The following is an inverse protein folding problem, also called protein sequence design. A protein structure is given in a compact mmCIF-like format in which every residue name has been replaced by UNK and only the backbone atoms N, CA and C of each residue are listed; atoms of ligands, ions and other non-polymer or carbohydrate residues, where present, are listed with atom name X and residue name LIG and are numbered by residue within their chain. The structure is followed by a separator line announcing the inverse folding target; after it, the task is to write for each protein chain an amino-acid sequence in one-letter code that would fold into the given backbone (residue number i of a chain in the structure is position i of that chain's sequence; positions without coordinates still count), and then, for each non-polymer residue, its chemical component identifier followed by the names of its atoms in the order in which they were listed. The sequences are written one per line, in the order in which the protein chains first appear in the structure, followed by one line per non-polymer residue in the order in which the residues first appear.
data_IF_899979428750
#
_entry.id   IF_899979428750
#
_cell.length_a   1.000
_cell.length_b   1.000
_cell.length_c   1.000
_cell.angle_alpha   90.00
_cell.angle_beta   90.00
_cell.angle_gamma   90.00
#
_symmetry.space_group_name_H-M   'P 1'
#
loop_
_entity.id
_entity.type
_entity.pdbx_description
1 polymer ?
#
# COMPACT_ATOMS: atom_id res chain seq x y z
N UNK A 1 -15.45 -5.13 1.38
CA UNK A 1 -14.40 -5.18 0.45
C UNK A 1 -13.32 -4.30 0.73
N UNK A 2 -11.83 -4.63 0.35
CA UNK A 2 -10.73 -4.09 0.57
C UNK A 2 -10.84 -2.70 0.08
N UNK A 3 -10.06 -1.89 0.90
CA UNK A 3 -9.69 -0.44 0.33
C UNK A 3 -8.74 -0.27 -0.71
N UNK A 4 -7.99 -1.32 -1.43
CA UNK A 4 -7.18 -1.57 -2.00
C UNK A 4 -7.52 -1.92 -3.50
N UNK A 5 -6.91 -1.27 -4.59
CA UNK A 5 -7.15 -1.18 -5.60
C UNK A 5 -5.60 -1.48 -6.31
N UNK A 6 -5.93 -3.10 -6.49
CA UNK A 6 -4.91 -3.21 -7.33
C UNK A 6 -4.26 -3.96 -8.49
N UNK A 7 -2.96 -4.00 -8.99
CA UNK A 7 -3.38 -4.57 -10.73
C UNK A 7 -1.51 -4.63 -10.79
N UNK A 8 -1.43 -5.76 -11.51
CA UNK A 8 -0.47 -6.63 -11.80
C UNK A 8 -0.66 -7.01 -13.02
N UNK A 9 0.76 -6.79 -14.17
CA UNK A 9 0.67 -6.64 -15.61
C UNK A 9 2.18 -7.42 -16.13
N UNK A 10 2.28 -8.39 -16.96
CA UNK A 10 3.53 -8.06 -17.54
C UNK A 10 3.48 -7.17 -18.27
N UNK A 11 4.43 -6.14 -18.47
CA UNK A 11 4.62 -5.39 -18.92
C UNK A 11 6.59 -5.27 -19.35
N UNK A 12 7.03 -5.52 -20.77
CA UNK A 12 8.50 -5.01 -21.23
C UNK A 12 9.16 -6.06 -20.35
N UNK A 13 9.14 -7.61 -20.00
CA UNK A 13 9.73 -8.91 -19.78
C UNK A 13 9.59 -8.67 -18.42
N UNK A 14 9.07 -7.38 -17.76
CA UNK A 14 8.86 -7.94 -15.93
C UNK A 14 7.27 -7.67 -15.69
N UNK A 15 7.23 -8.16 -14.49
CA UNK A 15 5.64 -7.98 -13.86
C UNK A 15 5.79 -6.33 -13.12
N UNK A 16 4.33 -5.40 -13.60
CA UNK A 16 4.27 -3.95 -13.38
C UNK A 16 3.10 -4.35 -12.78
N UNK A 17 3.82 -3.80 -10.64
CA UNK A 17 2.48 -3.48 -9.69
C UNK A 17 2.37 -2.25 -9.45
N UNK A 18 1.05 -2.19 -9.37
CA UNK A 18 0.20 -0.84 -9.07
C UNK A 18 -0.67 -1.09 -7.73
N UNK A 19 -0.73 -0.36 -6.96
CA UNK A 19 -2.06 0.11 -5.76
C UNK A 19 -2.25 1.46 -5.31
N UNK A 20 -3.63 1.85 -5.61
CA UNK A 20 -4.08 2.70 -4.88
C UNK A 20 -4.51 2.35 -3.55
N UNK A 21 -4.13 2.23 -2.88
CA UNK A 21 -4.69 2.40 -1.25
C UNK A 21 -6.00 3.41 -0.53
N UNK A 22 -6.85 3.49 0.02
CA UNK A 22 -7.80 4.61 0.12
C UNK A 22 -7.05 4.82 1.94
N UNK A 23 -6.66 5.19 2.12
CA UNK A 23 -6.14 5.50 3.42
C UNK A 23 -5.58 7.11 3.92
N UNK A 24 -6.11 7.53 4.92
CA UNK A 24 -6.20 9.02 5.57
C UNK A 24 -4.74 9.89 5.40
N UNK A 25 -3.72 8.79 5.66
CA UNK A 25 -2.23 9.30 5.80
C UNK A 25 -2.35 10.80 6.73
N UNK A 26 -2.80 11.00 7.72
CA UNK A 26 -2.71 11.99 8.59
C UNK A 26 -1.01 12.18 9.47
N UNK A 27 -0.82 13.22 8.76
CA UNK A 27 0.88 13.51 9.55
C UNK A 27 0.83 13.91 11.07
N UNK A 28 -0.33 13.95 11.35
CA UNK A 28 -0.26 14.79 12.85
C UNK A 28 0.18 16.04 13.39
N UNK A 29 0.23 16.86 12.31
CA UNK A 29 0.67 18.34 12.00
C UNK A 29 -0.21 19.44 11.90
N UNK A 30 -2.10 18.42 11.48
CA UNK A 30 -2.39 19.27 11.13
C UNK A 30 -3.13 19.49 12.24
N UNK A 31 -4.37 20.92 12.32
CA UNK A 31 -4.88 21.49 13.42
C UNK A 31 -6.23 21.41 13.04
N UNK A 32 -7.06 20.81 14.11
CA UNK A 32 -8.57 20.66 14.18
C UNK A 32 -8.84 22.04 13.95
N UNK A 33 -10.07 22.53 12.91
CA UNK A 33 -10.09 23.66 12.95
C UNK A 33 -11.51 24.39 13.72
N UNK A 34 -12.21 23.12 14.66
CA UNK A 34 -12.96 23.57 15.89
C UNK A 34 -12.62 23.53 17.13
N UNK A 35 -11.74 22.87 17.57
CA UNK A 35 -10.79 22.83 18.07
C UNK A 35 -9.77 23.47 18.76
N UNK A 36 -9.05 24.03 17.82
CA UNK A 36 -7.63 24.02 17.49
C UNK A 36 -6.72 23.06 18.02
N UNK A 37 -6.58 21.83 18.05
CA UNK A 37 -5.86 20.99 18.35
C UNK A 37 -5.05 20.49 17.31
N UNK A 38 -4.12 19.32 17.81
CA UNK A 38 -3.67 18.15 16.89
C UNK A 38 -4.58 17.81 16.17
N UNK A 39 -4.38 16.70 15.51
CA UNK A 39 -5.16 15.69 14.86
C UNK A 39 -3.98 14.66 15.03
N UNK A 40 -4.01 13.50 15.96
CA UNK A 40 -3.36 12.64 15.51
C UNK A 40 -2.73 11.95 14.46
N UNK A 41 -1.34 11.34 14.74
CA UNK A 41 -1.27 10.88 12.97
C UNK A 41 -1.64 9.34 12.62
N UNK A 42 -1.88 9.18 11.88
CA UNK A 42 -2.75 8.06 11.50
C UNK A 42 -2.38 7.52 9.87
N UNK A 43 -1.21 6.80 9.93
CA UNK A 43 -0.21 6.35 8.79
C UNK A 43 -0.47 4.94 8.73
N UNK A 44 -0.22 4.49 7.47
CA UNK A 44 0.48 2.94 7.15
C UNK A 44 2.16 2.96 7.39
N UNK A 45 2.16 2.20 8.60
CA UNK A 45 3.47 1.62 8.45
C UNK A 45 4.65 0.51 7.92
N UNK A 46 3.55 -0.22 7.63
CA UNK A 46 4.50 -1.73 6.94
C UNK A 46 3.63 -1.75 5.84
N UNK A 47 4.21 -2.56 4.45
CA UNK A 47 3.67 -2.86 3.22
C UNK A 47 4.30 -4.08 3.35
N UNK A 48 3.93 -5.70 3.11
CA UNK A 48 4.66 -6.34 2.59
C UNK A 48 3.59 -6.68 1.25
N UNK A 49 4.75 -7.01 0.74
CA UNK A 49 3.92 -7.62 -1.21
C UNK A 49 4.65 -9.04 -1.28
N UNK A 50 3.98 -9.75 -1.50
CA UNK A 50 4.20 -11.15 -1.77
C UNK A 50 3.67 -11.31 -3.54
N UNK A 51 4.58 -12.58 -4.42
CA UNK A 51 4.37 -13.04 -5.18
C UNK A 51 4.67 -14.79 -5.35
N UNK A 52 2.97 -15.28 -5.72
CA UNK A 52 3.45 -16.59 -4.10
C UNK A 52 3.32 -16.39 -3.01
N UNK A 53 4.53 -18.08 -2.69
CA UNK A 53 5.43 -17.67 -1.27
C UNK A 53 6.32 -16.54 -1.06
N UNK A 54 6.66 -16.09 -2.11
CA UNK A 54 8.12 -15.21 -1.94
C UNK A 54 7.92 -13.62 -1.69
N UNK A 55 8.22 -12.82 -1.19
CA UNK A 55 8.18 -11.26 -0.54
C UNK A 55 9.05 -11.02 -1.97
N UNK A 56 8.29 -10.08 -2.27
CA UNK A 56 9.29 -9.49 -3.31
C UNK A 56 8.90 -7.70 -2.97
N UNK A 57 8.34 -7.33 -2.03
CA UNK A 57 8.42 -6.18 -1.96
C UNK A 57 8.05 -6.01 -0.02
N UNK A 58 9.22 -5.62 0.84
CA UNK A 58 8.89 -4.95 2.44
C UNK A 58 9.32 -3.58 2.11
N UNK A 59 8.31 -2.64 2.47
CA UNK A 59 7.97 -1.38 2.53
C UNK A 59 8.23 -0.30 4.19
N UNK A 60 8.74 0.10 4.71
CA UNK A 60 8.54 1.02 6.14
C UNK A 60 7.91 2.47 5.76
N UNK A 61 6.80 2.75 5.75
CA UNK A 61 6.36 3.78 5.44
C UNK A 61 6.10 5.25 6.84
N UNK A 62 6.37 6.45 6.68
CA UNK A 62 5.60 7.22 7.50
C UNK A 62 4.82 8.54 7.24
N UNK A 63 4.47 9.26 7.88
CA UNK A 63 3.27 10.16 7.93
C UNK A 63 3.65 11.30 7.18
N UNK A 64 4.73 10.96 6.40
CA UNK A 64 5.13 11.99 5.13
C UNK A 64 4.72 11.65 3.73
N UNK A 65 4.04 10.15 3.72
CA UNK A 65 3.42 9.32 2.50
C UNK A 65 1.84 10.60 2.30
N UNK A 66 1.79 10.77 1.16
CA UNK A 66 0.39 11.06 0.76
C UNK A 66 -0.91 10.26 1.46
N UNK A 67 -1.93 11.68 1.38
CA UNK A 67 -3.48 10.57 1.33
C UNK A 67 -3.66 9.53 0.40
N UNK A 68 -4.32 8.99 0.11
CA UNK A 68 -4.42 7.88 -0.60
C UNK A 68 -3.36 7.14 -1.75
N UNK A 69 -2.39 6.62 -0.73
CA UNK A 69 -1.15 6.44 -1.06
C UNK A 69 -0.99 5.34 -2.59
N UNK A 70 -0.43 5.69 -3.57
CA UNK A 70 -0.02 4.82 -4.44
C UNK A 70 1.29 4.40 -4.85
N UNK A 71 1.54 2.78 -4.82
CA UNK A 71 2.48 2.39 -4.83
C UNK A 71 2.89 1.67 -6.19
N UNK A 72 4.00 2.07 -6.45
CA UNK A 72 4.19 1.40 -8.15
C UNK A 72 5.54 0.94 -8.12
N UNK A 73 5.70 -0.52 -8.51
CA UNK A 73 7.29 -1.41 -8.74
C UNK A 73 7.29 -2.42 -10.11
N UNK A 74 8.51 -2.46 -10.19
CA UNK A 74 8.71 -4.06 -11.47
C UNK A 74 9.03 -4.56 -10.15
N UNK A 75 8.92 -6.32 -10.69
CA UNK A 75 9.57 -7.06 -10.30
C UNK A 75 9.72 -8.34 -11.73
N UNK A 76 11.07 -8.86 -11.09
CA UNK A 76 10.88 -10.20 -12.03
C UNK A 76 10.08 -11.26 -12.02
N UNK A 77 9.17 -11.55 -12.63
CA UNK A 77 8.08 -12.29 -12.60
C UNK A 77 7.18 -12.60 -13.63
N UNK A 78 6.38 -13.53 -13.86
CA UNK A 78 5.56 -13.81 -14.87
C UNK A 78 4.23 -14.22 -15.05
N UNK A 79 3.19 -13.99 -16.12
CA UNK A 79 1.49 -13.89 -16.37
C UNK A 79 1.47 -15.58 -15.47
N UNK A 80 0.53 -15.32 -14.71
CA UNK A 80 -0.36 -16.08 -13.88
C UNK A 80 0.47 -16.29 -12.04
N UNK A 81 1.41 -15.68 -11.94
CA UNK A 81 1.53 -15.51 -10.61
C UNK A 81 0.59 -14.80 -9.92
N UNK A 82 0.29 -15.06 -8.68
CA UNK A 82 -0.77 -14.02 -7.81
C UNK A 82 0.58 -13.35 -7.05
N UNK A 83 -0.27 -12.11 -7.14
CA UNK A 83 0.34 -10.91 -6.49
C UNK A 83 -0.17 -10.58 -5.10
N UNK A 84 -0.29 -10.42 -3.88
CA UNK A 84 -0.69 -10.30 -2.59
C UNK A 84 -0.52 -9.28 -2.02
N UNK A 85 -1.03 -7.67 -1.85
CA UNK A 85 -0.02 -7.04 -0.96
C UNK A 85 -0.89 -6.53 0.03
N UNK A 86 -0.22 -6.42 1.34
CA UNK A 86 -0.71 -6.12 2.89
C UNK A 86 0.07 -5.34 3.52
N UNK A 87 -0.89 -4.48 3.78
CA UNK A 87 -0.23 -3.03 4.77
C UNK A 87 -0.84 -3.10 6.32
N UNK A 88 0.08 -2.66 7.14
CA UNK A 88 -0.55 -2.26 8.82
C UNK A 88 0.00 -1.05 8.58
N UNK A 89 -1.09 -0.18 9.59
CA UNK A 89 -0.89 1.48 10.15
C UNK A 89 -0.53 0.98 11.60
N UNK A 90 -0.18 2.30 12.31
CA UNK A 90 0.41 2.83 13.43
C UNK A 90 -0.94 2.87 14.49
N UNK A 91 -2.20 2.82 14.05
CA UNK A 91 -3.06 2.02 15.02
C UNK A 91 -3.04 0.75 14.91
N UNK A 92 -2.94 -0.25 14.36
CA UNK A 92 -2.99 -1.84 14.29
C UNK A 92 -4.23 -1.91 12.82
N UNK A 93 -4.31 -1.28 12.15
CA UNK A 93 -5.93 -1.51 11.45
C UNK A 93 -4.89 -2.28 10.08
N UNK A 94 -5.04 -3.14 9.66
CA UNK A 94 -5.07 -3.91 8.43
C UNK A 94 -6.33 -4.62 7.25
N UNK A 95 -5.16 -4.12 6.14
CA UNK A 95 -5.89 -4.80 4.75
C UNK A 95 -4.69 -5.16 3.98
N UNK A 96 -5.85 -6.06 2.92
CA UNK A 96 -4.78 -6.89 2.06
C UNK A 96 -5.57 -6.96 0.57
N UNK A 97 -4.72 -7.04 -0.15
CA UNK A 97 -5.43 -7.34 -1.61
C UNK A 97 -4.94 -8.52 -2.66
N UNK A 98 -5.17 -9.67 -3.26
CA UNK A 98 -4.52 -10.32 -4.91
C UNK A 98 -5.21 -9.38 -5.54
N UNK A 99 -4.06 -9.97 -6.97
CA UNK A 99 -4.10 -9.63 -8.05
C UNK A 99 -3.39 -10.92 -8.73
N UNK A 100 -4.23 -11.17 -9.96
CA UNK A 100 -3.50 -12.35 -10.85
C UNK A 100 -2.68 -11.13 -11.77
N UNK A 101 -1.28 -11.83 -12.06
CA UNK A 101 -0.42 -11.10 -12.93
C UNK A 101 -1.31 -11.53 -14.32
N UNK A 102 -1.95 -10.24 -14.79
CA UNK A 102 -2.32 -10.43 -16.18
C UNK A 102 -1.10 -10.18 -17.44
#
# INVERSE_FOLDING_TARGET
MSSIKLKAAVKDGTVEVKALMTHPMETGQRKDKKTGELVPAHFIQDIIVTAGDKTILTAKWGGSVSKNPYLAFNYAGKAGDKVKLAWTDNKGEKDSAEADVA
#
